data_IF_584418002284
#
_entry.id   IF_584418002284
#
_cell.length_a   1.000
_cell.length_b   1.000
_cell.length_c   1.000
_cell.angle_alpha   90.00
_cell.angle_beta   90.00
_cell.angle_gamma   90.00
#
_symmetry.space_group_name_H-M   'P 1'
#
loop_
_entity.id
_entity.type
_entity.pdbx_description
1 polymer ?
#
# COMPACT_ATOMS: atom_id res chain seq x y z
N UNK A 1 -48.21 18.76 -0.26
CA UNK A 1 -46.96 18.42 0.41
C UNK A 1 -45.79 17.62 -0.50
N UNK A 2 -44.69 19.08 -0.82
CA UNK A 2 -43.58 18.48 -1.62
C UNK A 2 -42.84 18.86 -0.41
N UNK A 3 -42.09 17.82 -0.22
CA UNK A 3 -40.59 16.76 0.45
C UNK A 3 -40.03 17.57 -0.10
N UNK A 4 -39.20 18.77 0.13
CA UNK A 4 -38.19 19.32 -0.68
C UNK A 4 -36.85 17.80 0.07
N UNK A 5 -36.20 16.79 -1.04
CA UNK A 5 -34.84 16.63 -1.03
C UNK A 5 -33.78 17.07 -0.87
N UNK A 6 -33.21 17.09 0.59
CA UNK A 6 -31.67 17.63 0.73
C UNK A 6 -30.97 17.15 -0.45
N UNK A 7 -30.31 18.20 -1.45
CA UNK A 7 -29.00 18.36 -2.17
C UNK A 7 -28.07 18.26 -1.67
N UNK A 8 -27.32 17.22 -1.20
CA UNK A 8 -26.01 17.13 -0.67
C UNK A 8 -24.92 17.46 -1.88
N UNK A 9 -24.50 17.82 -1.89
CA UNK A 9 -23.48 18.36 -2.79
C UNK A 9 -22.48 17.02 -3.08
N UNK A 10 -22.32 16.59 -3.47
CA UNK A 10 -21.28 15.38 -4.15
C UNK A 10 -20.29 15.93 -4.51
N UNK A 11 -19.32 16.14 -3.13
CA UNK A 11 -18.27 16.25 -3.18
C UNK A 11 -17.46 15.56 -4.56
N UNK A 12 -16.69 16.25 -5.61
CA UNK A 12 -16.36 15.25 -6.31
C UNK A 12 -15.65 14.39 -5.98
N UNK A 13 -15.90 13.14 -6.42
CA UNK A 13 -15.03 11.88 -6.27
C UNK A 13 -13.73 12.35 -6.51
N UNK A 14 -13.03 12.02 -5.07
CA UNK A 14 -11.11 12.08 -5.08
C UNK A 14 -10.52 11.65 -6.40
N UNK A 15 -10.84 10.81 -7.02
CA UNK A 15 -10.29 10.48 -8.50
C UNK A 15 -10.42 12.05 -9.55
N UNK A 16 -11.61 12.48 -9.67
CA UNK A 16 -11.24 13.65 -10.29
C UNK A 16 -10.62 14.84 -10.03
N UNK A 17 -10.45 14.87 -8.56
CA UNK A 17 -9.21 16.25 -7.91
C UNK A 17 -7.61 15.59 -8.67
N UNK A 18 -7.40 13.91 -7.77
CA UNK A 18 -6.33 13.62 -8.18
C UNK A 18 -5.46 13.76 -9.61
N UNK A 19 -5.90 13.72 -10.37
CA UNK A 19 -5.33 13.25 -11.69
C UNK A 19 -4.98 14.69 -12.59
N UNK A 20 -5.41 16.25 -11.95
CA UNK A 20 -4.91 17.25 -11.97
C UNK A 20 -4.29 18.05 -11.51
N UNK A 21 -3.22 17.47 -11.15
CA UNK A 21 -2.27 18.22 -10.32
C UNK A 21 -1.13 16.80 -10.13
N UNK A 22 -1.15 15.98 -11.15
CA UNK A 22 0.09 15.12 -11.07
C UNK A 22 1.03 15.68 -11.96
N UNK A 23 2.39 15.42 -11.73
CA UNK A 23 3.41 15.60 -12.31
C UNK A 23 3.73 14.96 -14.19
N UNK A 24 3.42 15.77 -14.68
CA UNK A 24 3.95 15.20 -15.69
C UNK A 24 4.36 14.05 -16.23
N UNK A 25 5.56 13.83 -16.11
CA UNK A 25 6.21 12.20 -16.11
C UNK A 25 6.03 10.86 -15.24
N UNK A 26 4.75 11.53 -14.43
CA UNK A 26 4.04 10.39 -13.39
C UNK A 26 2.76 10.33 -14.77
N UNK A 27 2.42 11.66 -15.02
CA UNK A 27 1.39 11.27 -16.10
C UNK A 27 1.35 10.31 -17.43
N UNK A 28 2.70 10.51 -17.53
CA UNK A 28 3.28 9.67 -19.04
C UNK A 28 3.64 8.25 -18.16
N UNK A 29 3.95 8.41 -17.27
CA UNK A 29 4.20 6.59 -16.61
C UNK A 29 3.22 5.84 -16.31
N UNK A 30 2.03 6.54 -15.99
CA UNK A 30 0.93 6.20 -15.82
C UNK A 30 0.48 5.59 -17.58
N UNK A 31 0.28 6.39 -18.04
CA UNK A 31 -0.46 6.08 -19.90
C UNK A 31 0.54 5.22 -20.11
N UNK A 32 2.07 5.05 -19.92
CA UNK A 32 2.86 3.56 -21.06
C UNK A 32 2.22 2.77 -20.11
N UNK A 33 1.46 2.30 -18.54
CA UNK A 33 1.17 1.27 -17.87
C UNK A 33 0.11 0.88 -18.62
N UNK A 34 -0.98 2.07 -18.53
CA UNK A 34 -2.40 1.82 -19.23
C UNK A 34 -2.32 1.11 -20.57
N UNK A 35 -1.21 1.90 -21.07
CA UNK A 35 -1.64 1.65 -22.74
C UNK A 35 -0.80 -0.43 -22.95
N UNK A 36 -0.17 -0.33 -21.87
CA UNK A 36 0.82 -1.91 -22.02
C UNK A 36 -0.44 -2.97 -21.42
N UNK A 37 -1.59 -2.84 -20.37
CA UNK A 37 -2.35 -3.63 -19.88
C UNK A 37 -3.43 -3.39 -20.79
N UNK A 38 -3.98 -2.27 -21.36
CA UNK A 38 -5.35 -2.25 -22.32
C UNK A 38 -6.47 -1.23 -21.55
N UNK A 39 -6.12 -0.88 -20.13
CA UNK A 39 -6.63 -0.07 -19.39
C UNK A 39 -6.88 1.19 -19.31
N UNK A 40 -8.05 1.45 -19.15
CA UNK A 40 -8.16 3.29 -19.34
C UNK A 40 -7.48 3.99 -17.92
N UNK A 41 -7.17 5.23 -18.27
CA UNK A 41 -6.31 6.08 -17.51
C UNK A 41 -6.90 6.31 -16.56
N UNK A 42 -8.59 6.19 -15.66
CA UNK A 42 -9.12 6.29 -14.69
C UNK A 42 -8.83 4.73 -13.90
N UNK A 43 -8.91 3.48 -14.78
CA UNK A 43 -8.90 2.68 -14.08
C UNK A 43 -7.22 2.29 -13.33
N UNK A 44 -6.69 2.60 -14.56
CA UNK A 44 -4.83 2.18 -13.94
C UNK A 44 -4.97 3.14 -12.97
N UNK A 45 -4.83 4.76 -12.69
CA UNK A 45 -4.74 5.52 -11.76
C UNK A 45 -4.90 4.41 -10.14
N UNK A 46 -6.78 4.38 -10.33
CA UNK A 46 -6.66 3.01 -8.94
C UNK A 46 -6.06 2.43 -8.81
N UNK A 47 -5.92 1.60 -10.01
CA UNK A 47 -5.05 0.25 -9.36
C UNK A 47 -3.81 0.30 -8.99
N UNK A 48 -3.06 1.83 -9.99
CA UNK A 48 -1.61 2.15 -9.28
C UNK A 48 -1.91 2.50 -7.85
N UNK A 49 -2.87 2.81 -7.00
CA UNK A 49 -2.71 4.11 -5.85
C UNK A 49 -3.39 2.51 -5.02
N UNK A 50 -3.99 1.58 -5.47
CA UNK A 50 -4.65 0.31 -4.71
C UNK A 50 -3.24 -0.43 -4.17
N UNK A 51 -2.42 -0.41 -5.24
CA UNK A 51 -1.12 -1.35 -5.22
C UNK A 51 0.41 -0.48 -4.70
N UNK A 52 0.57 0.85 -4.14
CA UNK A 52 0.66 1.82 -3.91
C UNK A 52 0.91 1.35 -2.20
N UNK A 53 -0.84 1.97 -2.01
CA UNK A 53 -0.85 1.77 -0.87
C UNK A 53 -0.50 0.58 -0.01
N UNK A 54 -1.24 -0.63 -0.86
CA UNK A 54 -1.21 -2.03 -0.22
C UNK A 54 0.82 -2.37 0.35
N UNK A 55 1.59 -1.30 -0.53
CA UNK A 55 3.05 -1.84 -0.55
C UNK A 55 3.10 -0.61 0.57
N UNK A 56 2.87 0.58 0.32
CA UNK A 56 3.06 1.51 2.02
C UNK A 56 2.77 0.86 3.18
N UNK A 57 1.71 0.33 3.19
CA UNK A 57 1.29 -0.78 4.92
C UNK A 57 2.24 -2.10 4.79
N UNK A 58 2.27 -2.50 3.59
CA UNK A 58 3.36 -3.74 4.20
C UNK A 58 4.65 -3.70 4.83
N UNK A 59 5.03 -2.22 4.09
CA UNK A 59 6.54 -1.16 4.58
C UNK A 59 6.36 -1.80 6.24
N UNK A 60 5.20 -0.84 6.76
CA UNK A 60 4.79 -0.43 8.19
C UNK A 60 4.63 -2.26 8.68
N UNK A 61 4.06 -2.67 8.28
CA UNK A 61 4.29 -4.53 8.71
C UNK A 61 5.43 -5.27 8.62
N UNK A 62 6.75 -4.52 7.83
CA UNK A 62 7.56 -5.17 7.76
C UNK A 62 8.64 -5.35 8.80
N UNK A 63 8.25 -4.89 9.99
CA UNK A 63 9.00 -5.00 10.97
C UNK A 63 8.30 -6.68 11.90
N UNK A 64 8.89 -7.21 12.51
CA UNK A 64 8.73 -8.11 13.41
C UNK A 64 7.72 -7.53 13.86
N UNK A 65 6.85 -8.19 13.73
CA UNK A 65 5.73 -7.96 15.08
C UNK A 65 5.68 -8.20 16.62
N UNK A 66 5.66 -7.60 17.75
CA UNK A 66 6.13 -7.62 18.96
C UNK A 66 6.23 -9.37 19.35
N UNK A 67 5.09 -10.44 18.68
CA UNK A 67 4.69 -11.52 19.23
C UNK A 67 6.23 -12.24 18.92
N UNK A 68 6.67 -11.73 17.24
CA UNK A 68 7.57 -12.55 16.53
C UNK A 68 8.60 -11.74 17.25
N UNK A 69 9.20 -10.80 17.12
CA UNK A 69 10.45 -10.31 18.00
C UNK A 69 10.39 -11.26 19.55
N UNK A 70 9.53 -11.10 20.37
CA UNK A 70 9.57 -12.39 21.01
C UNK A 70 10.14 -13.41 21.01
N UNK A 71 9.69 -14.23 20.31
CA UNK A 71 9.88 -15.61 19.79
C UNK A 71 11.17 -15.88 19.39
N UNK A 72 11.60 -14.87 18.74
CA UNK A 72 12.70 -14.51 17.75
C UNK A 72 13.84 -14.43 19.20
N UNK A 73 13.73 -13.85 20.33
CA UNK A 73 14.59 -13.37 21.35
C UNK A 73 14.90 -14.40 21.70
N UNK A 74 13.37 -15.28 22.45
CA UNK A 74 13.66 -16.67 22.92
C UNK A 74 14.45 -17.54 21.98
N UNK A 75 14.00 -17.77 21.05
CA UNK A 75 14.81 -18.59 20.10
C UNK A 75 16.71 -18.55 20.82
N UNK A 76 17.15 -16.77 20.09
CA UNK A 76 18.52 -16.61 20.02
C UNK A 76 18.93 -17.14 22.05
N UNK A 77 18.23 -16.68 22.63
CA UNK A 77 18.86 -17.22 24.13
C UNK A 77 18.47 -18.53 24.13
N UNK A 78 17.58 -19.46 23.84
CA UNK A 78 18.09 -20.87 23.67
C UNK A 78 19.34 -21.49 23.10
N UNK A 79 19.70 -20.85 21.77
CA UNK A 79 20.70 -21.37 21.18
C UNK A 79 22.15 -20.74 21.98
N UNK A 80 22.32 -19.38 22.92
CA UNK A 80 22.95 -19.09 23.53
C UNK A 80 24.03 -20.06 24.72
N UNK A 81 22.62 -20.42 25.32
CA UNK A 81 22.69 -21.49 26.65
C UNK A 81 23.39 -22.91 25.45
N UNK A 82 23.53 -23.18 24.38
CA UNK A 82 23.96 -24.51 23.84
C UNK A 82 25.71 -24.12 24.38
N UNK A 83 26.18 -24.98 24.76
CA UNK A 83 27.81 -25.32 25.33
C UNK A 83 28.36 -25.01 23.41
N UNK A 84 29.30 -24.45 23.85
CA UNK A 84 30.07 -23.96 22.42
C UNK A 84 30.43 -25.30 22.16
N UNK A 85 30.58 -26.16 20.91
CA UNK A 85 30.28 -27.23 20.38
C UNK A 85 31.48 -28.33 20.56
N UNK A 86 32.09 -29.17 21.14
CA UNK A 86 33.37 -29.91 21.06
C UNK A 86 33.54 -29.63 19.44
N UNK A 87 34.46 -29.38 19.10
CA UNK A 87 34.61 -29.42 17.75
C UNK A 87 35.14 -31.03 17.26
N UNK A 88 34.35 -31.25 16.17
CA UNK A 88 34.81 -32.66 15.73
C UNK A 88 36.04 -33.48 15.68
#
# INVERSE_FOLDING_TARGET
MALCRPHFPTLPSMPDLVLRDIDPILAERIQRVALARGWGLRETALRLIEQGLFSAEEEVRSGFENPEVEALAEAIAALKELPAGRGF
#
